data_IF_939912894291
#
_entry.id   IF_939912894291
#
_cell.length_a   1.000
_cell.length_b   1.000
_cell.length_c   1.000
_cell.angle_alpha   90.00
_cell.angle_beta   90.00
_cell.angle_gamma   90.00
#
_symmetry.space_group_name_H-M   'P 1'
#
loop_
_entity.id
_entity.type
_entity.pdbx_description
1 polymer ?
#
# COMPACT_ATOMS: atom_id res chain seq x y z
N UNK A 1 10.61 44.70 -57.53
CA UNK A 1 9.48 43.83 -56.79
C UNK A 1 9.33 42.33 -57.16
N UNK A 2 10.82 41.87 -57.29
CA UNK A 2 10.95 40.46 -58.35
C UNK A 2 10.81 39.35 -57.22
N UNK A 3 10.23 38.37 -58.01
CA UNK A 3 10.46 36.70 -57.88
C UNK A 3 9.72 35.65 -56.81
N UNK A 4 7.89 36.14 -56.67
CA UNK A 4 7.53 35.18 -55.62
C UNK A 4 6.43 34.43 -56.52
N UNK A 5 6.05 34.32 -57.66
CA UNK A 5 5.02 33.44 -58.50
C UNK A 5 5.71 32.41 -59.77
N UNK A 6 6.82 32.77 -59.78
CA UNK A 6 7.69 31.59 -61.04
C UNK A 6 8.26 30.28 -59.95
N UNK A 7 7.56 30.34 -58.81
CA UNK A 7 8.10 28.98 -58.19
C UNK A 7 7.27 27.89 -57.65
N UNK A 8 5.42 27.69 -58.13
CA UNK A 8 4.75 27.12 -58.44
C UNK A 8 4.63 26.13 -59.50
N UNK A 9 5.06 26.12 -60.55
CA UNK A 9 4.60 24.92 -61.56
C UNK A 9 5.77 24.59 -62.12
N UNK A 10 7.19 24.42 -61.59
CA UNK A 10 7.98 23.89 -62.25
C UNK A 10 8.28 22.40 -61.76
N UNK A 11 7.67 21.40 -61.97
CA UNK A 11 7.36 19.95 -61.96
C UNK A 11 8.68 19.54 -62.24
N UNK A 12 9.83 19.16 -61.54
CA UNK A 12 10.74 17.92 -61.77
C UNK A 12 9.92 16.40 -61.63
N UNK A 13 9.76 15.80 -62.13
CA UNK A 13 9.38 14.47 -61.65
C UNK A 13 10.42 13.66 -60.57
N UNK A 14 10.33 14.26 -59.42
CA UNK A 14 10.85 13.33 -58.45
C UNK A 14 10.18 11.89 -58.91
N UNK A 15 11.38 10.94 -58.65
CA UNK A 15 11.42 9.57 -58.63
C UNK A 15 10.40 9.43 -57.39
N UNK A 16 9.87 8.68 -57.66
CA UNK A 16 8.79 7.86 -56.63
C UNK A 16 9.78 7.01 -55.88
N UNK A 17 10.55 7.74 -54.95
CA UNK A 17 11.41 7.07 -53.71
C UNK A 17 10.09 6.27 -53.21
N UNK A 18 10.63 4.71 -52.99
CA UNK A 18 9.50 3.85 -52.48
C UNK A 18 9.29 4.49 -50.99
N UNK A 19 8.33 5.27 -50.82
CA UNK A 19 7.80 4.95 -49.39
C UNK A 19 7.66 3.64 -49.13
N UNK A 20 8.74 3.29 -48.00
CA UNK A 20 8.57 2.37 -47.63
C UNK A 20 7.66 2.72 -46.50
N UNK A 21 6.71 1.24 -46.59
CA UNK A 21 5.10 1.65 -45.59
C UNK A 21 6.32 1.70 -44.40
N UNK A 22 5.71 2.25 -43.44
CA UNK A 22 6.34 2.17 -42.13
C UNK A 22 5.90 0.91 -41.66
N UNK A 23 7.25 0.14 -41.26
CA UNK A 23 7.57 -1.00 -40.77
C UNK A 23 5.89 -0.94 -39.93
N UNK A 24 5.69 -2.34 -40.58
CA UNK A 24 4.12 -2.53 -39.36
C UNK A 24 4.58 -2.97 -38.04
N UNK A 25 4.03 -2.45 -37.64
CA UNK A 25 4.25 -2.06 -36.18
C UNK A 25 4.02 -3.66 -36.03
N UNK A 26 4.82 -4.25 -35.27
CA UNK A 26 4.45 -5.95 -34.94
C UNK A 26 3.84 -6.41 -33.86
N UNK A 27 2.66 -5.83 -33.65
CA UNK A 27 1.64 -6.06 -32.40
C UNK A 27 2.08 -6.96 -31.79
N UNK A 28 2.68 -6.53 -30.50
CA UNK A 28 3.04 -7.75 -29.57
C UNK A 28 2.15 -8.86 -29.12
N UNK A 29 2.81 -9.87 -29.42
CA UNK A 29 1.81 -10.80 -28.97
C UNK A 29 1.15 -11.41 -27.91
N UNK A 30 0.21 -11.25 -27.09
CA UNK A 30 -0.62 -11.37 -25.47
C UNK A 30 0.14 -12.48 -25.12
N UNK A 31 0.48 -12.47 -23.76
CA UNK A 31 1.04 -13.62 -22.82
C UNK A 31 -0.31 -13.95 -22.56
N UNK A 32 0.05 -15.36 -21.65
CA UNK A 32 -1.33 -16.21 -21.00
C UNK A 32 -1.93 -15.07 -19.97
N UNK A 33 -1.24 -14.11 -19.21
CA UNK A 33 -1.13 -13.16 -18.45
C UNK A 33 -2.64 -12.24 -18.73
N UNK A 34 -1.77 -11.85 -20.20
CA UNK A 34 -2.59 -10.78 -20.81
C UNK A 34 -3.88 -10.84 -21.20
N UNK A 35 -4.47 -12.49 -21.76
CA UNK A 35 -5.47 -13.27 -22.12
C UNK A 35 -6.35 -13.13 -20.69
N UNK A 36 -5.95 -13.56 -19.93
CA UNK A 36 -6.57 -13.57 -18.27
C UNK A 36 -7.12 -12.10 -17.96
N UNK A 37 -6.36 -11.35 -18.03
CA UNK A 37 -6.73 -9.76 -17.69
C UNK A 37 -7.38 -9.24 -18.27
N UNK A 38 -7.23 -9.59 -19.74
CA UNK A 38 -8.13 -9.29 -21.07
C UNK A 38 -9.98 -9.89 -20.07
N UNK A 39 -9.81 -11.15 -20.56
CA UNK A 39 -10.96 -12.22 -20.04
C UNK A 39 -11.62 -11.44 -18.78
N UNK A 40 -10.78 -11.51 -17.62
CA UNK A 40 -11.34 -10.26 -16.47
C UNK A 40 -12.50 -8.95 -16.82
N UNK A 41 -11.49 -8.42 -17.28
CA UNK A 41 -11.91 -6.72 -17.68
C UNK A 41 -13.58 -7.41 -18.79
N UNK A 42 -13.88 -7.89 -19.79
CA UNK A 42 -14.53 -8.50 -20.96
C UNK A 42 -16.00 -8.80 -19.64
N UNK A 43 -15.66 -9.64 -18.60
CA UNK A 43 -16.47 -10.33 -17.91
C UNK A 43 -17.32 -9.09 -16.97
N UNK A 44 -16.32 -8.11 -16.43
CA UNK A 44 -17.22 -6.50 -16.00
C UNK A 44 -18.08 -5.98 -16.86
N UNK A 45 -16.84 -5.67 -17.88
CA UNK A 45 -17.65 -4.92 -19.19
C UNK A 45 -18.38 -5.11 -19.71
N UNK A 46 -19.41 -6.59 -19.57
CA UNK A 46 -20.51 -7.19 -20.00
C UNK A 46 -21.67 -6.70 -19.36
N UNK A 47 -21.64 -5.58 -17.99
CA UNK A 47 -22.87 -4.95 -17.41
C UNK A 47 -22.46 -3.66 -18.03
N UNK A 48 -22.09 -2.98 -18.91
CA UNK A 48 -22.16 -1.56 -19.65
C UNK A 48 -22.55 -1.73 -20.98
N UNK A 49 -23.35 -0.48 -21.50
CA UNK A 49 -23.38 -0.36 -22.91
C UNK A 49 -22.21 -0.55 -23.55
N UNK A 50 -22.45 -1.35 -25.00
CA UNK A 50 -21.53 -0.88 -25.73
C UNK A 50 -20.52 0.48 -25.79
N UNK A 51 -20.99 1.32 -25.82
CA UNK A 51 -20.35 2.78 -25.97
C UNK A 51 -19.86 3.29 -24.63
N UNK A 52 -20.34 2.47 -23.45
CA UNK A 52 -19.54 2.53 -22.28
C UNK A 52 -18.14 1.87 -22.43
N UNK A 53 -18.37 0.90 -23.15
CA UNK A 53 -17.47 -0.27 -22.47
C UNK A 53 -16.12 0.45 -23.12
N UNK A 54 -16.11 1.52 -24.22
CA UNK A 54 -14.79 2.49 -24.64
C UNK A 54 -14.85 3.97 -23.37
N UNK A 55 -15.45 3.74 -22.48
CA UNK A 55 -14.90 5.06 -22.04
C UNK A 55 -13.95 4.47 -20.79
N UNK A 56 -13.65 5.56 -20.51
CA UNK A 56 -11.71 5.38 -20.08
C UNK A 56 -11.99 5.56 -18.18
N UNK A 57 -13.32 6.31 -17.83
CA UNK A 57 -13.93 6.64 -16.44
C UNK A 57 -14.26 4.84 -16.28
N UNK A 58 -15.21 4.42 -17.23
CA UNK A 58 -15.61 3.09 -16.87
C UNK A 58 -14.64 1.80 -16.86
N UNK A 59 -13.69 1.71 -17.42
CA UNK A 59 -12.84 0.71 -17.56
C UNK A 59 -11.65 1.03 -16.08
N UNK A 60 -11.65 2.32 -15.34
CA UNK A 60 -10.99 2.19 -14.26
C UNK A 60 -11.65 2.35 -13.18
N UNK A 61 -13.29 2.10 -13.25
CA UNK A 61 -14.59 1.61 -12.64
C UNK A 61 -14.27 0.07 -12.50
N UNK A 62 -14.39 -0.29 -13.52
CA UNK A 62 -14.15 -1.79 -13.63
C UNK A 62 -13.05 -2.45 -12.98
N UNK A 63 -11.56 -1.71 -12.86
CA UNK A 63 -10.67 -2.05 -12.11
C UNK A 63 -10.87 -2.43 -10.77
N UNK A 64 -11.65 -1.26 -10.40
CA UNK A 64 -11.73 -1.20 -9.10
C UNK A 64 -12.74 -2.35 -8.31
N UNK A 65 -13.96 -2.86 -9.69
CA UNK A 65 -15.08 -4.02 -9.77
C UNK A 65 -14.38 -5.29 -9.33
N UNK A 66 -13.15 -5.06 -9.85
CA UNK A 66 -12.40 -6.47 -10.52
C UNK A 66 -11.62 -6.90 -9.49
N UNK A 67 -10.93 -5.62 -8.40
CA UNK A 67 -10.26 -5.80 -7.39
C UNK A 67 -10.79 -6.00 -5.75
N UNK A 68 -12.32 -5.47 -6.23
CA UNK A 68 -12.95 -5.65 -5.17
C UNK A 68 -13.57 -7.49 -4.85
N UNK A 69 -13.96 -7.85 -6.06
CA UNK A 69 -14.10 -9.18 -5.86
C UNK A 69 -13.38 -10.33 -5.37
N UNK A 70 -11.82 -9.77 -6.04
CA UNK A 70 -10.97 -10.64 -5.39
C UNK A 70 -10.45 -10.41 -4.15
N UNK A 71 -10.63 -9.30 -3.78
CA UNK A 71 -11.09 -9.10 -2.09
C UNK A 71 -11.70 -9.93 -1.35
N UNK A 72 -12.87 -10.14 -1.72
CA UNK A 72 -14.00 -10.60 -1.32
C UNK A 72 -13.70 -12.37 -1.38
N UNK A 73 -12.84 -12.56 -2.32
CA UNK A 73 -13.01 -14.04 -2.51
C UNK A 73 -11.66 -14.95 -2.41
N UNK A 74 -10.81 -13.40 -1.42
CA UNK A 74 -10.11 -14.04 -0.24
C UNK A 74 -10.44 -14.69 1.24
N UNK A 75 -9.84 -16.02 1.10
CA UNK A 75 -10.55 -16.85 1.90
C UNK A 75 -10.66 -16.07 3.81
N UNK A 76 -10.13 -14.81 3.60
CA UNK A 76 -10.08 -14.22 5.11
C UNK A 76 -11.00 -13.24 5.23
N UNK A 77 -12.13 -12.18 4.05
CA UNK A 77 -13.15 -11.04 3.91
C UNK A 77 -13.89 -11.71 4.10
N UNK A 78 -14.94 -12.51 5.01
CA UNK A 78 -16.29 -12.41 5.33
C UNK A 78 -16.71 -11.15 6.17
N UNK A 79 -17.62 -10.84 5.50
CA UNK A 79 -18.57 -9.92 6.04
C UNK A 79 -20.09 -9.99 5.60
N UNK A 80 -21.09 -9.41 6.65
CA UNK A 80 -22.72 -9.02 6.46
C UNK A 80 -22.75 -8.29 5.05
N UNK A 81 -23.79 -8.63 4.20
CA UNK A 81 -24.41 -7.61 2.92
C UNK A 81 -24.18 -6.53 3.11
N UNK A 82 -24.72 -5.50 4.77
CA UNK A 82 -24.97 -4.20 4.62
C UNK A 82 -23.54 -3.59 4.49
N UNK A 83 -22.79 -4.42 5.18
CA UNK A 83 -21.32 -3.76 5.51
C UNK A 83 -20.66 -4.18 3.93
N UNK A 84 -20.76 -5.12 2.86
CA UNK A 84 -20.07 -5.24 2.04
C UNK A 84 -20.55 -4.21 1.01
N UNK A 85 -21.92 -3.79 1.04
CA UNK A 85 -22.02 -2.81 -0.11
C UNK A 85 -21.94 -1.26 0.55
N UNK A 86 -21.91 -0.84 1.96
CA UNK A 86 -20.84 0.10 2.61
C UNK A 86 -19.25 0.27 2.06
N UNK A 87 -18.77 -0.85 2.19
CA UNK A 87 -17.49 -1.37 1.61
C UNK A 87 -17.37 -1.46 0.31
N UNK A 88 -18.30 -1.47 -0.68
CA UNK A 88 -18.06 -1.49 -2.16
C UNK A 88 -18.05 0.69 -2.25
N UNK A 89 -19.24 0.67 -2.00
CA UNK A 89 -19.19 2.41 -1.60
C UNK A 89 -18.10 2.89 -1.74
N UNK A 90 -17.24 3.18 -0.05
CA UNK A 90 -16.32 3.59 -0.13
C UNK A 90 -14.70 3.19 -0.58
N UNK A 91 -14.56 1.58 -1.78
CA UNK A 91 -13.93 1.51 -2.09
C UNK A 91 -14.41 1.93 -3.63
N UNK A 92 -15.25 1.33 -4.36
CA UNK A 92 -15.68 1.54 -5.50
C UNK A 92 -16.53 2.17 -6.30
N UNK A 93 -17.03 3.13 -5.75
CA UNK A 93 -18.10 4.22 -6.39
C UNK A 93 -17.53 5.59 -5.90
N UNK A 94 -17.12 6.18 -4.39
CA UNK A 94 -16.12 7.26 -4.33
C UNK A 94 -15.21 7.39 -5.48
N UNK A 95 -15.09 8.35 -5.49
CA UNK A 95 -13.60 8.76 -6.60
C UNK A 95 -12.17 8.67 -5.86
N UNK A 96 -12.28 8.84 -4.77
CA UNK A 96 -11.10 7.98 -3.50
C UNK A 96 -11.88 7.71 -2.16
N UNK A 97 -10.81 6.86 -2.01
CA UNK A 97 -11.56 6.02 -1.20
C UNK A 97 -11.73 6.76 0.49
N UNK A 98 -13.43 5.91 0.58
CA UNK A 98 -13.72 6.94 2.10
C UNK A 98 -13.05 6.13 3.01
N UNK A 99 -11.81 6.88 3.69
CA UNK A 99 -11.45 6.08 4.85
C UNK A 99 -12.22 6.30 6.10
N UNK A 100 -13.04 7.60 5.94
CA UNK A 100 -13.94 7.92 7.37
C UNK A 100 -15.15 6.82 7.18
N UNK A 101 -15.74 6.03 6.03
CA UNK A 101 -16.35 5.15 6.04
C UNK A 101 -15.60 3.58 6.40
N UNK A 102 -14.31 3.61 5.79
CA UNK A 102 -13.46 2.36 6.07
C UNK A 102 -13.40 1.85 7.48
N UNK A 103 -13.11 3.26 8.25
CA UNK A 103 -12.79 3.36 9.75
C UNK A 103 -14.59 2.79 10.52
N UNK A 104 -15.66 3.39 9.74
CA UNK A 104 -16.94 3.08 10.87
C UNK A 104 -17.45 1.83 10.48
N UNK A 105 -16.64 1.30 9.26
CA UNK A 105 -16.87 -0.40 8.98
C UNK A 105 -16.33 -1.25 9.94
N UNK A 106 -15.36 -0.93 10.18
CA UNK A 106 -13.68 -2.04 10.69
C UNK A 106 -13.53 -1.65 11.82
N UNK A 107 -13.99 -0.26 12.47
CA UNK A 107 -13.61 0.27 14.16
C UNK A 107 -14.17 -0.99 15.37
N UNK A 108 -15.67 -1.11 14.95
CA UNK A 108 -15.56 -2.03 16.38
C UNK A 108 -16.11 -3.73 16.20
N UNK A 109 -15.74 -3.90 14.74
CA UNK A 109 -15.50 -5.46 14.38
C UNK A 109 -13.49 -6.10 14.15
N UNK A 110 -13.71 -6.94 14.15
CA UNK A 110 -12.45 -8.03 14.00
C UNK A 110 -12.24 -8.18 12.98
N UNK A 111 -11.41 -7.00 12.10
CA UNK A 111 -10.94 -6.84 10.57
C UNK A 111 -9.93 -7.93 10.28
N UNK A 112 -10.50 -9.24 10.15
CA UNK A 112 -9.86 -10.16 9.37
C UNK A 112 -9.45 -9.99 7.81
N UNK A 113 -8.22 -9.97 7.58
CA UNK A 113 -7.46 -9.54 6.49
C UNK A 113 -6.05 -10.63 6.37
N UNK A 114 -5.95 -12.12 6.31
CA UNK A 114 -4.85 -12.52 6.15
C UNK A 114 -3.53 -11.74 5.32
N UNK A 115 -4.01 -11.80 4.27
CA UNK A 115 -2.72 -11.27 3.49
C UNK A 115 -1.63 -10.33 4.18
N UNK A 116 -2.33 -8.99 4.81
CA UNK A 116 -1.80 -8.18 5.75
C UNK A 116 -1.12 -8.92 6.89
N UNK A 117 -2.13 -9.90 7.82
CA UNK A 117 -1.21 -10.67 9.02
C UNK A 117 -0.20 -11.09 8.80
N UNK A 118 -0.39 -11.85 7.10
CA UNK A 118 1.18 -12.22 6.81
C UNK A 118 1.96 -11.51 6.80
N UNK A 119 2.16 -10.53 5.99
CA UNK A 119 3.06 -9.40 6.28
C UNK A 119 3.31 -8.73 7.34
N UNK A 120 2.66 -8.91 8.16
CA UNK A 120 2.70 -8.19 9.71
C UNK A 120 3.54 -9.00 9.79
N UNK A 121 3.09 -10.52 10.20
CA UNK A 121 4.34 -11.65 10.67
C UNK A 121 5.32 -11.73 10.28
N UNK A 122 5.58 -12.00 8.62
CA UNK A 122 6.95 -11.70 8.50
C UNK A 122 7.69 -10.33 8.56
N UNK A 123 7.56 -9.71 8.74
CA UNK A 123 7.96 -7.97 9.01
C UNK A 123 8.71 -8.19 10.34
N UNK A 124 7.71 -8.80 11.26
CA UNK A 124 8.11 -8.83 12.79
C UNK A 124 9.04 -10.10 13.15
N UNK A 125 9.11 -11.29 12.11
CA UNK A 125 10.08 -12.33 12.41
C UNK A 125 10.97 -11.86 11.79
N UNK A 126 11.28 -11.22 10.65
CA UNK A 126 12.86 -10.60 9.63
C UNK A 126 13.02 -9.43 10.38
N UNK A 127 12.37 -8.76 10.77
CA UNK A 127 13.12 -7.34 11.47
C UNK A 127 13.35 -5.96 10.10
N UNK A 128 12.29 -6.43 9.10
CA UNK A 128 12.28 -5.58 7.86
C UNK A 128 11.03 -4.82 8.08
N UNK A 129 10.91 -4.18 7.90
CA UNK A 129 9.58 -2.71 8.29
C UNK A 129 9.84 -1.64 6.78
N UNK A 130 8.94 -2.64 6.03
CA UNK A 130 8.82 -1.67 4.58
C UNK A 130 8.05 -0.76 5.02
N UNK A 131 8.09 0.49 3.98
CA UNK A 131 7.36 2.50 4.47
C UNK A 131 5.86 2.13 5.47
N UNK A 132 5.23 1.64 4.76
CA UNK A 132 3.65 1.06 5.17
C UNK A 132 3.43 0.49 6.62
N UNK A 133 4.79 -0.16 6.88
CA UNK A 133 4.96 -1.38 8.42
C UNK A 133 6.19 -0.75 9.25
N UNK A 134 6.44 0.73 9.18
CA UNK A 134 6.93 1.50 10.03
C UNK A 134 6.82 1.88 11.37
N UNK A 135 5.51 1.35 11.51
CA UNK A 135 4.72 1.80 12.69
C UNK A 135 5.19 0.44 13.71
N UNK A 136 5.40 -0.80 13.23
CA UNK A 136 5.54 -2.27 13.62
C UNK A 136 7.50 -1.95 14.57
N UNK A 137 8.26 -1.10 14.29
CA UNK A 137 9.35 -0.89 14.91
C UNK A 137 9.21 -0.42 16.16
N UNK A 138 8.32 0.35 16.24
CA UNK A 138 7.90 0.84 17.67
C UNK A 138 7.11 -0.44 18.52
N UNK A 139 7.08 -1.58 18.55
CA UNK A 139 6.29 -2.58 19.17
C UNK A 139 6.67 -2.16 20.42
N UNK A 140 5.85 -2.06 21.40
CA UNK A 140 5.63 -2.05 22.94
C UNK A 140 6.68 -2.93 23.81
N UNK A 141 7.56 -3.27 24.47
CA UNK A 141 8.28 -4.22 25.24
C UNK A 141 8.56 -3.62 26.77
N UNK A 142 8.47 -4.62 27.30
CA UNK A 142 8.79 -4.20 28.85
C UNK A 142 10.13 -3.87 28.92
N UNK A 143 10.83 -2.89 29.10
CA UNK A 143 12.01 -2.25 30.07
C UNK A 143 12.77 -3.44 30.53
N UNK A 144 14.37 -3.64 30.33
CA UNK A 144 14.96 -4.55 30.87
C UNK A 144 15.90 -3.61 32.35
N UNK A 145 15.90 -2.50 31.93
CA UNK A 145 16.80 -1.62 33.08
C UNK A 145 15.79 -0.29 33.32
N UNK A 146 16.48 -0.13 34.82
CA UNK A 146 15.43 0.84 35.51
C UNK A 146 15.88 2.52 34.97
N UNK A 147 16.36 3.02 34.53
CA UNK A 147 16.63 4.04 33.43
C UNK A 147 14.94 3.97 32.47
N UNK A 148 15.07 2.92 31.46
CA UNK A 148 13.87 2.90 30.72
C UNK A 148 12.98 2.73 31.22
N UNK A 149 12.73 2.00 32.28
CA UNK A 149 11.55 1.72 33.32
C UNK A 149 10.88 2.83 33.74
N UNK A 150 11.70 4.28 34.49
CA UNK A 150 11.33 5.11 34.56
C UNK A 150 10.87 5.93 33.59
N UNK A 151 11.66 5.71 32.28
CA UNK A 151 10.51 6.83 31.20
C UNK A 151 9.28 6.15 30.22
N UNK A 152 9.18 4.76 30.97
CA UNK A 152 8.04 4.15 30.52
C UNK A 152 6.76 4.13 31.11
N UNK A 153 6.96 4.51 32.89
CA UNK A 153 6.01 4.18 33.54
C UNK A 153 5.68 6.34 33.38
N UNK A 154 4.48 6.34 33.66
CA UNK A 154 3.86 7.89 34.15
C UNK A 154 3.80 8.05 35.38
N UNK A 155 4.83 9.91 35.26
CA UNK A 155 5.26 10.02 37.03
C UNK A 155 4.27 9.98 37.56
N UNK A 156 2.90 10.06 37.41
CA UNK A 156 1.65 10.37 38.74
C UNK A 156 2.06 8.36 39.27
N UNK A 157 2.19 7.24 38.31
CA UNK A 157 2.22 6.05 39.41
C UNK A 157 3.66 6.09 39.91
N UNK A 158 4.59 6.61 39.38
CA UNK A 158 5.96 6.70 40.55
C UNK A 158 5.90 7.64 41.59
N UNK A 159 5.03 8.76 41.51
CA UNK A 159 5.10 9.43 42.84
C UNK A 159 4.04 8.48 44.03
N UNK A 160 3.10 7.67 43.67
CA UNK A 160 2.31 6.96 44.30
C UNK A 160 3.22 6.08 44.87
N UNK A 161 3.84 5.15 44.06
CA UNK A 161 4.53 4.17 44.56
C UNK A 161 5.72 4.80 45.72
N UNK A 162 6.30 6.04 45.39
CA UNK A 162 7.29 6.25 46.57
C UNK A 162 6.05 7.04 47.72
N UNK A 163 4.79 7.56 47.62
CA UNK A 163 4.13 7.68 48.54
C UNK A 163 4.42 6.32 49.86
N UNK A 164 3.81 5.19 49.07
CA UNK A 164 3.61 4.43 50.41
C UNK A 164 5.10 3.46 50.72
N UNK A 165 6.38 4.17 50.49
CA UNK A 165 7.55 3.67 51.03
C UNK A 165 7.97 4.86 51.84
N UNK A 166 7.62 6.02 51.50
CA UNK A 166 8.73 7.56 51.75
C UNK A 166 7.50 8.32 52.77
N UNK A 167 7.55 8.90 53.75
CA UNK A 167 6.21 9.71 54.53
C UNK A 167 6.78 10.97 54.42
N UNK A 168 7.37 11.36 53.36
CA UNK A 168 7.73 12.65 53.16
C UNK A 168 7.07 13.24 51.82
N UNK A 169 7.12 14.82 51.62
CA UNK A 169 6.19 15.29 50.63
C UNK A 169 7.16 14.81 49.19
N UNK A 170 6.35 14.13 48.39
CA UNK A 170 6.86 13.78 47.01
C UNK A 170 7.01 15.03 45.75
N UNK A 171 8.08 15.30 45.67
CA UNK A 171 8.25 16.41 44.15
C UNK A 171 7.26 16.13 43.40
N UNK A 172 6.98 17.07 42.40
CA UNK A 172 5.78 17.14 41.01
C UNK A 172 6.98 16.65 40.01
N UNK A 173 8.09 17.92 39.88
CA UNK A 173 8.62 17.80 38.15
C UNK A 173 9.28 16.27 38.44
N UNK A 174 9.60 15.62 36.74
CA UNK A 174 9.97 14.69 36.47
C UNK A 174 11.53 14.56 36.46
N UNK A 175 12.10 15.65 36.43
CA UNK A 175 13.82 15.80 37.09
C UNK A 175 14.00 15.55 38.30
N UNK A 176 13.19 15.80 39.13
CA UNK A 176 13.10 15.35 41.16
C UNK A 176 12.61 14.41 40.94
N UNK A 177 11.74 13.78 40.68
CA UNK A 177 11.37 12.29 40.26
C UNK A 177 12.04 10.60 40.40
N UNK A 178 12.58 11.56 39.07
CA UNK A 178 13.11 10.13 38.43
C UNK A 178 14.70 10.00 39.59
N UNK A 179 15.25 10.99 39.85
CA UNK A 179 16.32 10.89 40.89
C UNK A 179 16.19 9.77 41.91
N UNK A 180 15.28 10.34 42.81
CA UNK A 180 14.45 10.22 44.05
C UNK A 180 13.98 9.04 44.10
N UNK A 181 12.85 8.22 42.65
CA UNK A 181 13.01 6.86 42.56
C UNK A 181 13.88 5.83 42.08
N UNK A 182 14.80 6.17 41.41
CA UNK A 182 15.70 5.37 41.12
C UNK A 182 16.82 5.19 42.98
N UNK A 183 17.26 5.91 43.28
CA UNK A 183 17.30 5.70 45.03
C UNK A 183 16.60 4.87 46.35
N UNK A 184 15.60 4.80 45.64
CA UNK A 184 14.42 3.66 46.35
C UNK A 184 13.77 2.78 46.13
N UNK A 185 14.01 2.66 44.82
CA UNK A 185 13.72 1.58 44.01
C UNK A 185 14.42 0.68 43.29
N UNK A 186 14.37 -0.60 43.09
CA UNK A 186 15.02 -1.37 42.01
C UNK A 186 14.36 -1.39 40.59
N UNK A 187 14.16 -2.33 39.95
CA UNK A 187 13.71 -2.63 38.42
C UNK A 187 12.18 -3.50 38.92
N UNK A 188 13.15 -4.67 39.75
CA UNK A 188 11.87 -5.63 40.28
C UNK A 188 11.39 -5.53 41.12
N UNK A 189 11.11 -4.56 41.84
CA UNK A 189 10.53 -3.60 42.88
C UNK A 189 9.00 -2.91 41.85
N UNK A 190 9.61 -2.92 40.62
CA UNK A 190 9.10 -2.01 39.60
C UNK A 190 8.05 -2.98 38.66
N UNK A 191 8.10 -4.30 38.56
CA UNK A 191 7.61 -5.17 37.72
C UNK A 191 6.19 -5.15 37.46
N UNK A 192 5.47 -5.25 38.81
CA UNK A 192 3.96 -5.29 38.80
C UNK A 192 3.41 -3.86 37.83
N UNK A 193 3.99 -2.50 38.21
CA UNK A 193 3.39 -1.53 37.77
C UNK A 193 4.28 -1.42 36.12
N UNK A 194 5.57 -1.80 36.17
CA UNK A 194 5.64 -2.15 34.70
C UNK A 194 4.82 -3.03 33.59
N UNK A 195 4.20 -4.09 33.62
CA UNK A 195 3.36 -5.23 33.55
C UNK A 195 1.83 -4.78 33.29
N UNK A 196 1.57 -4.03 34.20
CA UNK A 196 0.23 -3.12 34.30
C UNK A 196 0.12 -1.88 33.15
N UNK A 197 1.50 -0.48 32.96
CA UNK A 197 1.70 0.02 32.23
C UNK A 197 2.52 -0.50 30.42
N UNK A 198 2.51 -1.88 30.78
CA UNK A 198 2.98 -2.53 29.47
C UNK A 198 1.84 -2.91 28.84
N UNK A 199 0.12 -3.31 29.61
CA UNK A 199 -0.51 -3.69 28.85
C UNK A 199 -1.68 -2.50 28.19
N UNK A 200 -1.19 -1.38 29.18
CA UNK A 200 -2.18 -0.05 28.72
C UNK A 200 -1.63 0.10 27.13
N UNK A 201 -0.14 0.45 27.20
CA UNK A 201 0.64 0.94 25.87
C UNK A 201 0.18 -0.34 24.51
N UNK A 202 0.25 -1.84 25.20
CA UNK A 202 0.21 -2.76 24.18
C UNK A 202 -1.31 -2.30 23.57
N UNK A 203 -2.62 -1.87 24.30
CA UNK A 203 -3.70 -2.40 23.95
C UNK A 203 -3.52 -0.71 22.67
N UNK A 204 -2.85 0.14 23.58
CA UNK A 204 -2.70 1.57 22.47
C UNK A 204 -1.98 1.31 21.09
N UNK A 205 -1.22 -0.05 21.48
CA UNK A 205 -0.44 0.04 20.13
C UNK A 205 -1.21 -0.98 19.12
N UNK A 206 -1.89 -1.83 19.58
CA UNK A 206 -2.96 -2.56 18.68
C UNK A 206 -3.90 -1.70 18.20
N UNK A 207 -4.22 -0.80 18.77
CA UNK A 207 -5.45 -0.12 18.16
C UNK A 207 -4.72 0.45 16.88
N UNK A 208 -3.67 1.08 16.93
CA UNK A 208 -2.67 1.85 15.83
C UNK A 208 -2.38 0.60 14.72
N UNK A 209 -2.12 -0.23 14.92
CA UNK A 209 -2.13 -1.51 14.18
C UNK A 209 -3.48 -1.61 13.32
N UNK A 210 -3.90 -1.89 13.97
CA UNK A 210 -5.68 -1.65 13.26
C UNK A 210 -5.97 -0.29 12.24
N UNK A 211 -5.40 0.81 12.79
CA UNK A 211 -6.21 1.82 12.17
C UNK A 211 -5.21 1.77 10.93
N UNK A 212 -3.45 2.00 11.04
CA UNK A 212 -2.81 1.12 9.70
C UNK A 212 -3.09 0.20 9.24
N UNK A 213 -3.75 -0.87 9.23
CA UNK A 213 -4.40 -1.57 8.61
C UNK A 213 -5.35 -1.24 7.70
N UNK A 214 -6.36 -0.80 8.09
CA UNK A 214 -7.62 0.30 7.59
C UNK A 214 -6.89 0.70 6.32
N UNK A 215 -5.85 1.74 7.22
CA UNK A 215 -5.67 2.83 5.74
C UNK A 215 -4.52 2.10 4.96
N UNK A 216 -3.80 1.15 5.35
CA UNK A 216 -3.08 -0.26 4.07
C UNK A 216 -4.11 -0.74 3.23
N UNK A 217 -5.58 -1.09 3.40
CA UNK A 217 -6.25 -1.74 2.91
C UNK A 217 -6.89 -0.64 1.75
N UNK A 218 -6.98 0.36 2.14
CA UNK A 218 -7.73 1.60 1.14
C UNK A 218 -6.53 2.39 0.30
N UNK A 219 -5.15 2.27 0.66
CA UNK A 219 -3.96 2.56 -0.30
C UNK A 219 -3.68 1.10 -0.93
N UNK A 220 -3.69 0.02 -0.67
CA UNK A 220 -3.46 -1.41 -1.87
C UNK A 220 -4.81 -1.06 -2.75
N UNK A 221 -6.06 -1.07 -2.17
CA UNK A 221 -6.43 -1.19 -3.00
C UNK A 221 -6.78 -0.43 -4.39
N UNK A 222 -6.62 1.14 -3.55
CA UNK A 222 -5.99 2.41 -5.01
C UNK A 222 -4.96 1.60 -5.71
N UNK A 223 -3.78 1.27 -5.04
CA UNK A 223 -2.67 0.85 -6.10
C UNK A 223 -2.97 0.40 -7.23
N UNK A 224 -3.64 -0.94 -6.42
CA UNK A 224 -3.79 -2.06 -7.44
C UNK A 224 -4.74 -1.64 -8.41
N UNK A 225 -6.40 -1.38 -8.04
CA UNK A 225 -7.04 -0.69 -8.98
C UNK A 225 -6.45 0.27 -10.11
N UNK A 226 -5.77 1.21 -9.75
CA UNK A 226 -5.06 1.72 -10.53
C UNK A 226 -3.85 0.86 -11.79
N UNK A 227 -3.05 0.03 -10.82
CA UNK A 227 -1.75 -0.50 -11.89
C UNK A 227 -2.69 -1.38 -12.71
N UNK A 228 -3.67 -2.06 -12.29
CA UNK A 228 -4.58 -2.85 -13.30
C UNK A 228 -5.37 -2.36 -14.35
N UNK A 229 -5.55 -0.97 -14.22
CA UNK A 229 -6.29 -0.34 -14.81
C UNK A 229 -5.46 0.38 -15.97
N UNK A 230 -4.12 0.91 -15.91
CA UNK A 230 -2.91 1.36 -16.47
C UNK A 230 -2.38 -0.06 -17.67
N UNK A 231 -2.45 -1.11 -16.95
CA UNK A 231 -1.99 -2.49 -17.48
C UNK A 231 -2.91 -2.65 -18.58
N UNK A 232 -4.35 -2.88 -18.10
CA UNK A 232 -5.34 -3.28 -19.17
C UNK A 232 -5.46 -2.18 -20.55
N UNK A 233 -5.15 -0.84 -20.42
CA UNK A 233 -5.17 0.13 -21.64
C UNK A 233 -3.78 0.15 -22.45
N UNK A 234 -2.66 -0.03 -21.17
CA UNK A 234 -1.62 0.11 -22.25
C UNK A 234 -0.76 -1.03 -22.84
N UNK A 235 -1.03 -2.15 -22.19
CA UNK A 235 -0.48 -3.41 -22.91
C UNK A 235 -1.37 -3.99 -23.38
N UNK A 236 -2.68 -4.01 -22.85
CA UNK A 236 -3.87 -5.17 -23.79
C UNK A 236 -4.71 -4.29 -24.52
N UNK A 237 -4.89 -3.13 -24.71
CA UNK A 237 -5.54 -2.36 -25.39
C UNK A 237 -4.73 -1.94 -26.95
N UNK A 238 -3.98 -0.87 -26.07
CA UNK A 238 -3.03 -0.45 -27.03
C UNK A 238 -1.82 -1.03 -27.56
N UNK A 239 -1.46 -2.56 -27.26
CA UNK A 239 -0.35 -3.49 -27.63
C UNK A 239 0.80 -2.77 -27.28
N UNK A 240 1.36 -1.80 -26.95
CA UNK A 240 2.29 -0.93 -26.35
C UNK A 240 3.38 -2.05 -26.55
N UNK A 241 4.77 -1.81 -27.10
CA UNK A 241 5.62 -2.92 -27.14
C UNK A 241 6.69 -2.01 -26.50
N UNK A 242 6.38 -2.64 -24.63
CA UNK A 242 7.12 -1.52 -23.57
C UNK A 242 7.99 -2.63 -22.98
N UNK A 243 8.80 -2.14 -22.39
CA UNK A 243 9.44 -2.92 -20.99
C UNK A 243 9.02 -2.48 -20.17
N UNK A 244 8.42 -3.05 -19.48
CA UNK A 244 7.18 -2.95 -18.31
C UNK A 244 8.33 -2.98 -17.09
N UNK A 245 8.53 -1.96 -16.48
CA UNK A 245 9.49 -1.90 -15.10
C UNK A 245 8.70 -1.89 -14.15
N UNK A 246 9.22 -2.38 -12.94
CA UNK A 246 8.46 -1.67 -11.38
C UNK A 246 9.04 -0.18 -11.47
N UNK A 247 8.12 0.30 -10.93
CA UNK A 247 8.94 1.70 -10.70
C UNK A 247 8.24 1.62 -9.29
N UNK A 248 9.29 2.23 -7.96
CA UNK A 248 9.04 2.29 -6.93
C UNK A 248 8.87 4.08 -6.71
N UNK A 249 8.25 4.73 -5.57
CA UNK A 249 7.67 5.94 -5.66
C UNK A 249 9.07 6.57 -5.13
N UNK A 250 9.66 7.81 -5.26
CA UNK A 250 10.75 8.09 -4.56
C UNK A 250 10.94 8.60 -3.02
N UNK A 251 9.58 8.84 -2.40
CA UNK A 251 9.35 8.83 -1.25
C UNK A 251 9.89 7.45 -0.49
N UNK A 252 9.91 6.36 -1.06
CA UNK A 252 9.98 5.17 -0.69
C UNK A 252 11.05 4.60 -1.10
N UNK A 253 12.10 5.02 -2.44
CA UNK A 253 13.14 4.72 -2.47
C UNK A 253 14.31 5.07 -1.49
N UNK A 254 14.08 5.46 -0.33
CA UNK A 254 15.14 6.08 0.24
C UNK A 254 14.61 5.30 1.72
N UNK A 255 13.45 4.27 1.65
CA UNK A 255 13.23 3.33 2.76
C UNK A 255 14.21 1.79 1.69
N UNK A 256 15.43 1.98 1.96
CA UNK A 256 15.54 0.50 1.05
C UNK A 256 15.29 -0.78 1.80
N UNK A 257 14.26 -0.79 2.76
CA UNK A 257 13.72 -1.91 3.84
C UNK A 257 12.35 -2.06 2.24
N UNK A 258 11.82 -1.53 1.43
CA UNK A 258 11.04 -1.97 0.68
C UNK A 258 10.94 -3.15 0.01
N UNK A 259 12.43 -2.40 -0.81
CA UNK A 259 12.87 -3.30 -1.17
C UNK A 259 13.95 -4.76 -1.34
N UNK A 260 13.87 -4.39 0.04
CA UNK A 260 14.50 -5.55 0.61
C UNK A 260 13.60 -6.55 1.05
N UNK A 261 12.17 -6.09 1.59
CA UNK A 261 11.06 -6.63 1.84
C UNK A 261 10.77 -7.51 0.88
N UNK A 262 10.83 -6.76 -0.74
CA UNK A 262 10.41 -7.60 -1.83
C UNK A 262 11.52 -8.71 -2.04
N UNK A 263 12.47 -8.41 -2.23
CA UNK A 263 13.82 -9.02 -2.72
C UNK A 263 13.93 -10.77 -1.73
N UNK A 264 13.33 -10.39 -0.14
CA UNK A 264 13.48 -11.48 0.82
C UNK A 264 12.17 -12.12 0.91
N UNK A 265 10.50 -11.28 1.00
CA UNK A 265 9.91 -12.60 0.36
C UNK A 265 9.80 -13.39 -0.92
N UNK A 266 10.97 -13.21 -1.96
CA UNK A 266 10.54 -13.38 -2.75
C UNK A 266 9.42 -12.88 -3.99
N UNK A 267 9.18 -11.72 -3.80
CA UNK A 267 7.86 -11.24 -4.80
C UNK A 267 8.29 -11.11 -5.49
N UNK A 268 7.57 -10.91 -6.78
CA UNK A 268 8.22 -10.81 -8.09
C UNK A 268 7.10 -10.39 -9.38
N UNK A 269 6.99 -9.48 -9.71
CA UNK A 269 6.27 -9.20 -10.98
C UNK A 269 6.35 -9.62 -12.21
N UNK A 270 7.49 -9.93 -12.68
CA UNK A 270 8.26 -10.27 -13.53
C UNK A 270 8.58 -11.67 -13.86
N UNK A 271 8.31 -12.34 -14.85
CA UNK A 271 9.21 -13.62 -15.53
C UNK A 271 11.00 -13.41 -15.79
N UNK A 272 11.21 -14.67 -15.89
CA UNK A 272 12.66 -14.80 -16.51
C UNK A 272 13.19 -13.91 -18.15
N UNK A 273 11.87 -13.92 -18.61
CA UNK A 273 11.62 -13.13 -19.94
C UNK A 273 11.28 -11.58 -19.64
N UNK A 274 11.34 -10.84 -18.51
CA UNK A 274 10.53 -10.05 -18.08
C UNK A 274 9.00 -9.79 -18.57
N UNK A 275 8.40 -10.59 -18.61
CA UNK A 275 7.39 -10.58 -19.22
C UNK A 275 6.22 -10.35 -17.54
N UNK A 276 5.28 -9.18 -17.46
CA UNK A 276 4.37 -9.15 -16.40
C UNK A 276 3.83 -10.69 -15.98
N UNK A 277 3.99 -11.35 -14.90
CA UNK A 277 3.32 -12.17 -14.41
C UNK A 277 2.22 -11.63 -13.18
N UNK A 278 2.42 -10.95 -12.59
CA UNK A 278 1.38 -10.12 -12.15
C UNK A 278 1.86 -8.65 -11.83
N UNK A 279 0.61 -7.93 -12.06
CA UNK A 279 0.72 -6.55 -11.67
C UNK A 279 0.50 -5.95 -10.08
N UNK A 280 1.63 -5.38 -9.63
CA UNK A 280 1.60 -5.23 -8.64
C UNK A 280 0.53 -4.06 -7.63
N UNK A 281 -0.06 -3.54 -6.30
CA UNK A 281 0.76 -4.08 -5.74
C UNK A 281 1.15 -5.42 -4.70
N UNK A 282 2.88 -6.19 -4.73
CA UNK A 282 3.01 -7.25 -4.47
C UNK A 282 2.81 -7.62 -2.72
N UNK A 283 2.13 -6.57 -2.07
CA UNK A 283 2.21 -6.71 -0.62
C UNK A 283 1.23 -5.52 -0.14
N UNK A 284 0.75 -5.54 0.74
CA UNK A 284 -0.45 -4.59 1.63
C UNK A 284 0.62 -3.45 1.93
N UNK A 285 0.11 -2.75 1.29
CA UNK A 285 1.21 -1.16 1.75
C UNK A 285 2.43 -0.98 0.64
N UNK A 286 2.58 -2.01 -0.23
CA UNK A 286 3.09 -1.86 -1.50
C UNK A 286 2.75 -0.59 -2.33
N UNK A 287 3.44 0.36 -2.85
CA UNK A 287 3.31 1.54 -3.82
C UNK A 287 4.00 1.68 -4.86
N UNK A 288 4.26 0.94 -5.55
CA UNK A 288 4.74 0.07 -7.02
C UNK A 288 4.16 0.00 -7.68
N UNK A 289 4.50 0.73 -8.81
CA UNK A 289 3.62 0.94 -10.05
C UNK A 289 4.49 0.08 -10.93
N UNK A 290 3.73 0.11 -12.49
CA UNK A 290 4.45 -0.26 -13.40
C UNK A 290 4.79 0.97 -14.45
N UNK A 291 5.92 1.16 -14.87
CA UNK A 291 6.32 2.36 -15.56
C UNK A 291 6.37 1.96 -17.41
N UNK A 292 5.40 1.67 -18.01
CA UNK A 292 5.37 1.18 -19.54
C UNK A 292 6.48 1.75 -20.31
N UNK A 293 7.41 3.09 -20.28
CA UNK A 293 8.37 3.88 -20.43
C UNK A 293 7.52 4.61 -21.30
N UNK A 294 6.55 5.87 -21.18
CA UNK A 294 5.85 6.53 -21.27
C UNK A 294 6.54 8.04 -21.30
N UNK A 295 7.51 7.65 -20.12
CA UNK A 295 8.09 9.43 -20.05
C UNK A 295 9.67 8.92 -19.92
N UNK A 296 10.39 9.37 -21.02
CA UNK A 296 11.44 10.04 -21.21
C UNK A 296 11.17 10.50 -22.51
#
# INVERSE_FOLDING_TARGET
MFSFIKKLFDNKPSSIQNIEEPPKEIESELTSYDETIKTLFEKFLVNYSIPERHNYNVRKRVSKEIIFSQLLESDSFSMPEDKRDRLYNALVISESVDYQELHAIFLLDDFKWRLFDNCREFCEENKIYPYAYQFLANKPAIPDNLESALLFVKVSQLRELLKDKLSQKIPTRKDEVYPLFAQHFTLEEMKEILEERFIEVKNQFENTVKNHKINILGQWFTYYSNNLSDYYLYRILDRTLTHPKLDVPEFIRHSYKDLEFIKKAGLSCFDEKGNLTSVPPLFPGDYSGINYGNYY
#
